data_IF_128594855445
#
_entry.id   IF_128594855445
#
_cell.length_a   1.000
_cell.length_b   1.000
_cell.length_c   1.000
_cell.angle_alpha   90.00
_cell.angle_beta   90.00
_cell.angle_gamma   90.00
#
_symmetry.space_group_name_H-M   'P 1'
#
loop_
_entity.id
_entity.type
_entity.pdbx_description
1 polymer ?
#
# COMPACT_ATOMS: atom_id res chain seq x y z
N UNK A 1 17.63 -16.51 -1.75
CA UNK A 1 16.86 -17.07 -2.16
C UNK A 1 16.44 -15.72 -3.16
N UNK A 2 15.93 -16.08 -4.29
CA UNK A 2 15.84 -15.27 -5.29
C UNK A 2 14.30 -14.72 -5.66
N UNK A 3 13.85 -13.66 -5.71
CA UNK A 3 12.54 -13.31 -5.53
C UNK A 3 11.88 -12.80 -6.80
N UNK A 4 12.92 -13.06 -8.15
CA UNK A 4 12.78 -12.96 -9.70
C UNK A 4 12.40 -11.07 -9.67
N UNK A 5 12.52 -10.23 -8.65
CA UNK A 5 12.10 -8.85 -9.02
C UNK A 5 12.75 -7.90 -9.53
N UNK A 6 14.28 -8.59 -10.04
CA UNK A 6 15.06 -7.53 -10.62
C UNK A 6 14.71 -7.43 -11.87
N UNK A 7 14.82 -6.19 -12.66
CA UNK A 7 14.14 -5.47 -13.37
C UNK A 7 12.52 -5.24 -13.87
N UNK A 8 11.63 -5.51 -12.53
CA UNK A 8 10.45 -5.19 -12.65
C UNK A 8 10.34 -4.26 -12.88
N UNK A 9 9.24 -3.32 -12.92
CA UNK A 9 8.77 -1.95 -12.76
C UNK A 9 7.61 -2.03 -11.34
N UNK A 10 7.65 -1.29 -10.34
CA UNK A 10 6.89 -1.32 -9.14
C UNK A 10 6.19 0.24 -8.73
N UNK A 11 5.09 0.55 -8.75
CA UNK A 11 4.27 1.40 -8.11
C UNK A 11 3.90 1.40 -6.85
N UNK A 12 4.12 2.14 -5.72
CA UNK A 12 3.86 2.38 -4.66
C UNK A 12 3.13 3.50 -3.87
N UNK A 13 2.04 3.34 -3.56
CA UNK A 13 1.18 4.99 -3.66
C UNK A 13 1.39 4.84 -2.08
N UNK A 14 1.31 5.79 -1.60
CA UNK A 14 2.42 6.59 0.07
C UNK A 14 2.96 6.15 0.78
N UNK A 15 3.77 6.20 -0.62
CA UNK A 15 5.62 6.15 -0.22
C UNK A 15 6.33 7.27 0.22
N UNK A 16 5.90 8.30 0.46
CA UNK A 16 6.36 9.43 0.60
C UNK A 16 6.94 9.94 2.32
N UNK A 17 6.03 9.15 3.31
CA UNK A 17 6.36 8.83 4.86
C UNK A 17 7.24 8.48 4.91
N UNK A 18 8.54 9.12 5.67
CA UNK A 18 10.14 8.70 6.07
C UNK A 18 9.49 8.08 6.90
N UNK A 19 8.65 7.36 7.78
CA UNK A 19 9.10 6.76 8.75
C UNK A 19 7.42 5.35 8.70
N UNK A 20 6.78 5.70 7.46
CA UNK A 20 6.01 4.65 6.22
C UNK A 20 6.08 3.45 6.10
N UNK A 21 5.15 2.78 6.11
CA UNK A 21 5.67 1.70 5.41
C UNK A 21 5.67 1.65 3.85
N UNK A 22 4.93 2.72 3.39
CA UNK A 22 5.07 2.96 1.93
C UNK A 22 6.65 2.96 1.38
N UNK A 23 7.13 3.62 2.46
CA UNK A 23 8.86 4.21 1.72
C UNK A 23 9.56 2.92 2.20
N UNK A 24 9.47 2.04 3.26
CA UNK A 24 10.19 1.37 3.61
C UNK A 24 10.18 -0.23 2.44
N UNK A 25 8.80 -0.53 1.53
CA UNK A 25 8.16 -1.34 1.13
C UNK A 25 8.87 -0.73 -0.44
N UNK A 26 8.77 0.87 -0.89
CA UNK A 26 9.39 0.99 -1.83
C UNK A 26 11.05 0.76 -1.56
N UNK A 27 11.97 1.01 -1.14
CA UNK A 27 13.03 0.80 -1.07
C UNK A 27 13.52 -0.74 -1.08
N UNK A 28 12.64 -1.54 -0.32
CA UNK A 28 12.59 -2.85 -0.35
C UNK A 28 12.95 -3.59 -1.73
N UNK A 29 11.47 -3.05 -2.06
CA UNK A 29 11.59 -3.28 -3.74
C UNK A 29 12.36 -2.74 -4.55
N UNK A 30 13.19 -1.72 -4.53
CA UNK A 30 14.41 -1.07 -5.24
C UNK A 30 15.28 -2.21 -4.93
N UNK A 31 15.95 -2.58 -4.03
CA UNK A 31 17.01 -3.56 -2.95
C UNK A 31 16.89 -4.34 -4.23
N UNK A 32 15.65 -4.90 -4.02
CA UNK A 32 15.68 -5.79 -5.09
C UNK A 32 15.44 -6.04 -6.80
N UNK A 33 15.89 -5.24 -6.80
CA UNK A 33 16.33 -4.88 -8.49
C UNK A 33 15.17 -3.80 -9.13
N UNK A 34 14.12 -3.86 -8.40
CA UNK A 34 13.00 -3.19 -9.55
C UNK A 34 13.08 -1.56 -9.79
N UNK A 35 12.56 -1.01 -10.46
CA UNK A 35 12.43 0.08 -10.79
C UNK A 35 11.15 0.57 -10.18
N UNK A 36 11.39 1.78 -8.95
CA UNK A 36 10.29 2.23 -8.52
C UNK A 36 9.83 3.77 -8.61
N UNK A 37 8.00 3.72 -8.81
CA UNK A 37 7.60 4.79 -9.00
C UNK A 37 7.19 5.06 -7.11
N UNK A 38 7.61 6.23 -7.05
CA UNK A 38 7.22 6.88 -5.42
C UNK A 38 6.47 7.58 -5.64
N UNK A 39 4.49 7.07 -5.41
CA UNK A 39 3.94 7.61 -5.71
C UNK A 39 3.15 8.55 -4.00
N UNK A 40 2.79 9.95 -3.77
CA UNK A 40 2.36 10.15 -2.77
C UNK A 40 1.56 11.56 -3.36
N UNK A 41 0.87 12.03 -2.52
CA UNK A 41 0.04 13.48 -2.69
C UNK A 41 1.09 14.54 -2.15
N UNK A 42 1.74 14.20 -1.43
CA UNK A 42 3.27 15.23 -1.51
C UNK A 42 4.69 14.47 -2.10
N UNK A 43 5.07 15.76 -3.50
CA UNK A 43 5.85 14.94 -4.28
C UNK A 43 6.95 15.40 -3.31
N UNK A 44 7.21 15.96 -2.03
CA UNK A 44 8.44 16.76 -1.58
C UNK A 44 9.16 15.27 -0.97
N UNK A 45 7.95 14.86 -0.29
CA UNK A 45 7.87 13.53 0.47
C UNK A 45 8.38 11.99 -0.18
N UNK A 46 7.73 12.09 -1.25
CA UNK A 46 8.21 11.20 -2.46
C UNK A 46 9.59 11.03 -2.89
N UNK A 47 9.85 12.25 -3.36
CA UNK A 47 11.18 12.74 -3.85
C UNK A 47 12.40 12.41 -2.80
N UNK A 48 12.15 12.44 -1.75
CA UNK A 48 13.22 12.02 -0.58
C UNK A 48 13.24 10.71 -0.56
N UNK A 49 11.93 9.39 -0.82
CA UNK A 49 11.91 8.31 -0.98
C UNK A 49 12.56 8.25 -2.20
N UNK A 50 12.75 8.98 -3.49
CA UNK A 50 13.30 8.17 -4.41
C UNK A 50 14.79 8.83 -4.55
N UNK A 51 15.36 9.48 -3.67
CA UNK A 51 16.58 10.26 -3.83
C UNK A 51 17.35 9.15 -3.00
N UNK A 52 16.73 8.64 -2.17
CA UNK A 52 17.01 7.29 -1.30
C UNK A 52 17.59 6.39 -2.21
N UNK A 53 16.50 5.83 -3.21
CA UNK A 53 16.37 4.51 -3.64
C UNK A 53 17.69 5.20 -4.46
N UNK A 54 18.08 6.20 -5.29
CA UNK A 54 19.05 6.51 -6.38
C UNK A 54 19.69 6.87 -6.27
N UNK A 55 20.49 6.84 -5.00
CA UNK A 55 21.74 7.06 -4.13
C UNK A 55 22.34 5.49 -3.50
N UNK A 56 21.46 4.92 -3.33
CA UNK A 56 21.61 3.52 -3.14
C UNK A 56 21.83 2.70 -4.76
N UNK A 57 22.18 3.56 -5.55
CA UNK A 57 22.24 2.59 -7.17
C UNK A 57 21.14 2.45 -7.40
N UNK A 58 19.74 2.47 -7.20
CA UNK A 58 18.55 1.69 -7.60
C UNK A 58 18.10 3.21 -8.95
N UNK A 59 16.81 2.60 -9.51
CA UNK A 59 16.03 3.41 -10.67
C UNK A 59 14.57 3.90 -9.93
N UNK A 60 14.44 5.41 -9.79
CA UNK A 60 12.98 5.76 -8.89
C UNK A 60 12.69 6.73 -9.64
N UNK A 61 11.45 7.23 -9.65
CA UNK A 61 10.81 8.63 -10.03
C UNK A 61 9.87 8.77 -8.78
N UNK A 62 9.42 10.05 -8.97
CA UNK A 62 8.53 10.31 -8.35
C UNK A 62 7.25 10.73 -9.33
N UNK A 63 5.72 10.19 -8.44
CA UNK A 63 4.60 9.90 -9.01
C UNK A 63 3.70 10.58 -8.25
N UNK A 64 3.40 11.47 -8.43
CA UNK A 64 2.39 12.87 -7.70
C UNK A 64 1.32 12.27 -7.97
N UNK A 65 0.39 11.80 -6.82
CA UNK A 65 -1.11 11.84 -7.00
C UNK A 65 -1.85 11.76 -5.93
N UNK A 66 -3.17 12.53 -5.30
CA UNK A 66 -4.35 11.92 -4.84
C UNK A 66 -5.10 10.64 -5.49
N UNK A 67 -4.79 9.56 -4.67
CA UNK A 67 -5.28 8.69 -4.79
C UNK A 67 -7.05 8.90 -4.95
N UNK A 68 -7.83 9.52 -4.29
CA UNK A 68 -9.06 9.57 -4.30
C UNK A 68 -9.01 10.20 -5.59
N UNK A 69 -8.39 11.20 -6.47
CA UNK A 69 -8.46 11.72 -7.60
C UNK A 69 -8.61 11.28 -9.02
N UNK A 70 -9.39 10.18 -9.28
CA UNK A 70 -9.46 9.42 -10.73
C UNK A 70 -8.53 10.34 -11.46
N UNK A 71 -8.33 11.37 -12.36
CA UNK A 71 -7.78 11.93 -13.23
C UNK A 71 -6.36 12.21 -12.95
N UNK A 72 -6.16 12.38 -11.42
CA UNK A 72 -4.52 13.07 -11.29
C UNK A 72 -4.13 10.80 -10.80
N UNK A 73 -5.11 9.96 -10.84
CA UNK A 73 -4.66 8.87 -11.01
C UNK A 73 -4.22 8.35 -12.43
N UNK A 74 -4.87 8.73 -13.13
CA UNK A 74 -4.85 8.20 -14.62
C UNK A 74 -3.12 8.82 -14.97
N UNK A 75 -3.11 10.51 -14.49
CA UNK A 75 -1.80 10.56 -14.92
C UNK A 75 -0.69 10.22 -14.14
N UNK A 76 -0.83 9.69 -13.26
CA UNK A 76 -0.15 9.06 -12.39
C UNK A 76 0.91 7.88 -13.63
N UNK A 77 -0.39 7.47 -13.45
CA UNK A 77 -0.24 5.72 -13.99
C UNK A 77 -0.11 6.21 -15.47
N UNK A 78 0.03 7.04 -16.30
CA UNK A 78 0.42 7.55 -17.85
C UNK A 78 2.24 7.41 -17.63
N UNK A 79 2.51 8.77 -16.46
CA UNK A 79 3.65 8.89 -16.53
C UNK A 79 4.37 8.04 -16.10
N UNK A 80 4.27 7.10 -15.39
CA UNK A 80 5.10 6.08 -15.26
C UNK A 80 5.72 4.77 -16.27
N UNK A 81 4.43 4.39 -16.98
CA UNK A 81 4.08 3.77 -18.06
C UNK A 81 5.26 4.33 -19.28
N UNK A 82 5.14 5.78 -19.47
CA UNK A 82 5.79 6.56 -20.38
C UNK A 82 7.14 6.65 -20.16
N UNK A 83 7.64 5.84 -18.72
CA UNK A 83 9.07 6.34 -18.53
C UNK A 83 9.72 5.10 -18.06
N UNK A 84 9.00 3.89 -17.78
CA UNK A 84 9.39 2.58 -17.74
C UNK A 84 8.85 1.51 -18.80
N UNK A 85 8.14 1.90 -19.30
CA UNK A 85 7.68 1.06 -20.07
C UNK A 85 6.07 0.13 -20.07
N UNK A 86 6.23 -0.34 -18.63
CA UNK A 86 5.28 -0.91 -17.84
C UNK A 86 4.95 -0.69 -16.57
N UNK A 87 4.25 -1.62 -15.76
CA UNK A 87 3.93 -1.93 -14.27
C UNK A 87 3.75 -3.27 -14.35
N UNK A 88 4.71 -3.81 -13.85
CA UNK A 88 4.27 -5.72 -12.73
C UNK A 88 3.70 -5.17 -11.89
N UNK A 89 4.34 -4.42 -10.61
CA UNK A 89 3.85 -4.62 -9.41
C UNK A 89 3.18 -2.95 -9.27
N UNK A 90 1.65 -3.51 -8.19
CA UNK A 90 1.15 -2.28 -7.64
C UNK A 90 1.42 -2.50 -6.27
N UNK A 91 1.77 -1.81 -5.49
CA UNK A 91 1.68 -1.57 -3.75
C UNK A 91 0.51 -0.92 -3.76
N UNK A 92 -0.70 -0.75 -3.53
CA UNK A 92 -1.89 0.28 -2.60
C UNK A 92 -1.47 0.37 -1.59
N UNK A 93 -0.59 0.83 -0.92
CA UNK A 93 -0.78 1.41 0.43
C UNK A 93 -1.16 2.91 1.06
N UNK A 94 -1.22 3.67 0.31
CA UNK A 94 -2.03 5.35 0.27
C UNK A 94 -3.08 4.88 1.58
N UNK A 95 -2.89 5.76 2.68
CA UNK A 95 -3.88 5.51 3.25
C UNK A 95 -3.89 7.04 3.86
N UNK A 96 -5.31 7.43 4.78
CA UNK A 96 -5.92 8.67 5.49
C UNK A 96 -6.51 7.91 6.82
N UNK A 97 -6.90 8.89 7.46
CA UNK A 97 -7.48 8.58 8.73
C UNK A 97 -7.92 10.12 9.38
N UNK A 98 -9.63 10.24 9.13
CA UNK A 98 -10.20 11.51 9.75
C UNK A 98 -9.64 11.56 11.24
N UNK A 99 -8.88 11.12 11.92
CA UNK A 99 -8.98 11.05 13.43
C UNK A 99 -9.74 9.96 14.23
N UNK A 100 -9.18 9.45 15.16
CA UNK A 100 -10.15 9.25 16.27
C UNK A 100 -11.33 9.98 17.15
N UNK A 101 -12.54 9.20 16.29
CA UNK A 101 -13.47 10.07 17.22
C UNK A 101 -14.92 9.29 16.95
N UNK A 102 -15.83 9.46 17.67
CA UNK A 102 -16.70 8.80 17.76
C UNK A 102 -17.96 8.99 17.07
N UNK A 103 -18.37 7.48 16.54
CA UNK A 103 -18.60 7.64 14.89
C UNK A 103 -20.50 8.38 15.64
N UNK A 104 -20.61 8.76 16.47
CA UNK A 104 -22.03 9.76 16.53
C UNK A 104 -21.66 11.81 16.81
N UNK A 105 -20.20 11.33 16.35
CA UNK A 105 -19.72 12.64 16.31
C UNK A 105 -18.67 12.90 14.79
N UNK A 106 -18.38 12.30 14.11
CA UNK A 106 -18.02 12.07 12.70
C UNK A 106 -18.67 13.09 11.63
N UNK A 107 -18.10 13.52 11.11
CA UNK A 107 -19.21 14.66 10.10
C UNK A 107 -18.83 13.43 8.74
N UNK A 108 -19.72 14.14 7.55
CA UNK A 108 -19.77 13.49 6.34
C UNK A 108 -18.30 13.60 5.57
N UNK A 109 -17.10 15.05 6.24
CA UNK A 109 -15.88 15.14 5.49
C UNK A 109 -15.04 13.86 6.18
N UNK A 110 -15.46 13.69 7.39
CA UNK A 110 -14.29 12.27 7.98
C UNK A 110 -14.94 11.05 7.50
N UNK A 111 -16.33 10.51 6.70
CA UNK A 111 -16.66 10.04 6.37
C UNK A 111 -16.20 9.68 4.34
N UNK A 112 -15.64 10.63 4.31
CA UNK A 112 -15.51 10.58 2.97
C UNK A 112 -14.00 10.26 2.81
N UNK A 113 -13.19 11.38 3.95
CA UNK A 113 -11.61 11.04 3.69
C UNK A 113 -11.56 9.59 4.24
N UNK A 114 -12.09 8.84 5.05
CA UNK A 114 -11.86 7.27 5.41
C UNK A 114 -12.48 6.30 4.09
N UNK A 115 -12.99 6.66 3.15
CA UNK A 115 -13.71 5.94 2.51
C UNK A 115 -12.78 6.47 1.09
N UNK A 116 -12.95 7.67 0.73
CA UNK A 116 -12.39 8.12 -0.52
C UNK A 116 -11.19 7.58 -0.59
N UNK A 117 -9.94 7.78 0.32
CA UNK A 117 -8.74 7.53 0.26
C UNK A 117 -8.10 5.93 0.21
N UNK A 118 -9.10 5.03 1.48
CA UNK A 118 -8.67 3.69 1.64
C UNK A 118 -9.42 2.65 0.72
N UNK A 119 -10.83 3.16 0.40
CA UNK A 119 -11.26 2.50 -0.08
C UNK A 119 -11.57 2.23 -1.86
N UNK A 120 -11.68 3.69 -2.34
CA UNK A 120 -12.17 3.80 -3.42
C UNK A 120 -10.43 4.28 -4.08
N UNK A 121 -9.81 4.68 -3.30
CA UNK A 121 -8.20 5.25 -3.86
C UNK A 121 -7.64 4.42 -4.16
N UNK A 122 -7.99 2.70 -3.94
CA UNK A 122 -7.42 1.64 -3.84
C UNK A 122 -7.59 1.19 -4.98
N UNK A 123 -9.12 0.86 -5.59
CA UNK A 123 -9.68 0.78 -6.52
C UNK A 123 -9.26 1.89 -8.18
N UNK A 124 -9.34 2.83 -7.36
CA UNK A 124 -9.22 3.94 -8.58
C UNK A 124 -7.80 3.55 -9.26
N UNK A 125 -6.70 3.43 -8.64
CA UNK A 125 -5.40 3.18 -9.01
C UNK A 125 -5.27 1.70 -9.63
N UNK A 126 -5.99 0.24 -9.38
CA UNK A 126 -5.78 -0.71 -10.02
C UNK A 126 -6.37 -1.10 -10.86
N UNK A 127 -7.71 -0.18 -10.80
CA UNK A 127 -8.30 -0.10 -12.37
C UNK A 127 -7.78 0.83 -13.60
N UNK A 128 -7.01 1.40 -13.04
CA UNK A 128 -6.05 2.69 -14.36
C UNK A 128 -4.38 1.78 -14.39
N UNK A 129 -4.65 0.85 -13.81
CA UNK A 129 -3.04 -0.09 -13.87
C UNK A 129 -3.57 -1.48 -14.71
N UNK A 130 -4.44 -2.09 -14.00
CA UNK A 130 -4.94 -3.47 -14.59
C UNK A 130 -5.19 -3.20 -16.42
N UNK A 131 -5.10 -2.51 -17.10
CA UNK A 131 -5.38 -2.61 -18.51
C UNK A 131 -3.90 -2.91 -18.92
N UNK A 132 -2.38 -2.12 -18.31
CA UNK A 132 -1.62 -2.46 -19.04
C UNK A 132 -1.01 -4.06 -18.34
N UNK A 133 -1.37 -4.47 -16.72
CA UNK A 133 -0.96 -5.60 -16.46
C UNK A 133 -1.71 -6.78 -17.38
N UNK A 134 -2.51 -6.65 -17.64
CA UNK A 134 -3.61 -7.72 -18.70
C UNK A 134 -3.22 -7.93 -19.74
N UNK A 135 -2.51 -6.54 -20.75
CA UNK A 135 -1.38 -6.84 -21.37
C UNK A 135 -0.34 -7.06 -22.01
N UNK A 136 0.54 -7.21 -20.72
CA UNK A 136 1.84 -7.78 -20.17
C UNK A 136 1.07 -9.30 -20.44
N UNK A 137 0.02 -9.86 -19.61
CA UNK A 137 -0.36 -10.88 -18.92
C UNK A 137 0.69 -11.06 -17.80
N UNK A 138 0.38 -10.37 -17.30
CA UNK A 138 1.39 -10.59 -15.96
C UNK A 138 1.15 -9.54 -15.08
N UNK A 139 1.04 -9.14 -13.73
CA UNK A 139 0.62 -8.48 -13.17
C UNK A 139 0.50 -9.00 -11.14
N UNK A 140 1.03 -8.45 -10.41
CA UNK A 140 0.75 -8.77 -8.66
C UNK A 140 0.26 -6.70 -8.45
N UNK A 141 -1.00 -7.40 -7.97
CA UNK A 141 -1.53 -5.96 -6.88
C UNK A 141 -1.33 -6.58 -5.67
N UNK A 142 -0.47 -5.73 -4.68
CA UNK A 142 -0.58 -5.70 -3.21
C UNK A 142 -1.51 -4.96 -2.54
N UNK A 143 -2.76 -5.27 -2.18
CA UNK A 143 -3.73 -4.12 -0.69
C UNK A 143 -3.28 -4.07 -0.03
N UNK A 144 -3.03 -2.84 0.91
CA UNK A 144 -3.25 -2.64 1.86
C UNK A 144 -4.59 -2.52 2.70
N UNK A 145 -4.84 -3.62 3.93
CA UNK A 145 -5.99 -3.50 5.22
C UNK A 145 -5.15 -2.96 6.49
N UNK A 146 -6.22 -3.55 7.71
CA UNK A 146 -6.05 -3.46 8.84
C UNK A 146 -6.45 -2.18 9.58
N UNK A 147 -6.92 -2.59 11.12
CA UNK A 147 -7.46 -1.29 11.94
C UNK A 147 -8.77 -1.88 11.83
N UNK A 148 -9.49 -3.41 11.82
CA UNK A 148 -10.76 -3.23 11.51
C UNK A 148 -11.08 -3.43 13.01
N UNK A 149 -12.34 -3.27 13.30
CA UNK A 149 -13.14 -3.71 14.23
C UNK A 149 -12.87 -2.64 15.46
N UNK A 150 -12.11 -1.46 15.58
CA UNK A 150 -11.77 -0.89 16.56
C UNK A 150 -12.75 0.00 16.76
N UNK A 151 -13.15 0.22 17.99
CA UNK A 151 -13.62 1.85 18.22
C UNK A 151 -13.18 3.32 17.52
N UNK A 152 -14.11 4.02 17.57
CA UNK A 152 -13.33 5.66 17.10
C UNK A 152 -12.98 5.85 15.99
N UNK A 153 -12.68 4.59 15.35
CA UNK A 153 -12.10 3.93 13.55
C UNK A 153 -12.98 3.39 13.01
N UNK A 154 -14.69 3.90 13.32
CA UNK A 154 -15.52 2.65 12.55
C UNK A 154 -15.66 2.66 11.50
N UNK A 155 -15.30 3.98 10.48
CA UNK A 155 -15.95 4.31 8.84
C UNK A 155 -14.36 3.61 8.38
N UNK A 156 -13.34 4.48 8.97
CA UNK A 156 -11.60 3.59 8.55
C UNK A 156 -11.45 2.10 8.47
N UNK A 157 -12.30 1.41 9.41
CA UNK A 157 -12.22 0.34 10.00
C UNK A 157 -13.09 -0.68 8.33
N UNK A 158 -14.13 -0.04 8.47
CA UNK A 158 -15.35 -0.12 7.39
C UNK A 158 -14.65 -0.31 6.27
N UNK A 159 -14.15 0.64 5.73
CA UNK A 159 -13.22 0.87 4.05
C UNK A 159 -12.28 -0.01 4.43
N UNK A 160 -11.51 -0.37 5.13
CA UNK A 160 -10.20 -1.56 5.77
C UNK A 160 -10.90 -3.01 5.37
N UNK A 161 -12.32 -3.44 5.89
CA UNK A 161 -13.01 -4.42 5.12
C UNK A 161 -13.35 -4.56 4.06
N UNK A 162 -13.88 -3.63 3.68
CA UNK A 162 -14.05 -3.04 1.98
C UNK A 162 -13.14 -3.79 1.16
N UNK A 163 -11.64 -3.47 1.66
CA UNK A 163 -10.80 -4.06 0.63
C UNK A 163 -10.54 -5.12 0.62
N UNK A 164 -10.69 -6.07 1.77
CA UNK A 164 -10.02 -7.30 2.09
C UNK A 164 -11.33 -7.86 1.00
N UNK A 165 -12.90 -7.57 1.14
CA UNK A 165 -13.39 -8.81 0.69
C UNK A 165 -13.43 -8.31 -1.29
N UNK A 166 -13.19 -6.61 -1.43
CA UNK A 166 -13.07 -6.45 -2.70
C UNK A 166 -11.88 -7.35 -3.61
N UNK A 167 -10.00 -6.85 -2.50
CA UNK A 167 -9.34 -8.08 -2.82
C UNK A 167 -9.63 -9.47 -3.50
N UNK A 168 -10.38 -10.39 -2.38
CA UNK A 168 -10.59 -11.73 -2.90
C UNK A 168 -11.45 -11.39 -4.26
N UNK A 169 -12.65 -10.38 -4.34
CA UNK A 169 -13.42 -10.66 -5.84
C UNK A 169 -12.51 -10.26 -6.81
N UNK A 170 -11.62 -9.56 -6.59
CA UNK A 170 -10.90 -8.35 -7.69
C UNK A 170 -9.96 -9.70 -8.28
N UNK A 171 -9.31 -10.53 -7.26
CA UNK A 171 -8.14 -11.81 -7.78
C UNK A 171 -9.07 -12.76 -8.00
N UNK A 172 -10.23 -13.39 -8.02
CA UNK A 172 -10.90 -14.14 -9.29
C UNK A 172 -11.32 -13.35 -10.28
N UNK A 173 -11.47 -11.93 -10.31
CA UNK A 173 -11.63 -11.53 -11.78
C UNK A 173 -10.77 -11.65 -12.83
N UNK A 174 -9.35 -10.92 -12.26
CA UNK A 174 -8.54 -10.73 -12.95
C UNK A 174 -7.36 -11.85 -13.08
N UNK A 175 -7.65 -13.30 -12.29
CA UNK A 175 -6.66 -14.23 -12.27
C UNK A 175 -6.19 -15.14 -13.73
N UNK A 176 -7.57 -14.77 -14.72
CA UNK A 176 -7.24 -15.91 -15.93
C UNK A 176 -6.46 -14.76 -17.08
N UNK A 177 -6.24 -13.23 -16.39
CA UNK A 177 -5.49 -12.73 -17.99
C UNK A 177 -3.88 -12.40 -17.21
N UNK A 178 -3.43 -12.93 -15.96
CA UNK A 178 -2.24 -13.67 -15.37
C UNK A 178 -2.09 -12.70 -14.55
N UNK A 179 -3.02 -12.12 -13.73
CA UNK A 179 -2.78 -11.07 -12.64
C UNK A 179 -2.75 -11.78 -10.85
N UNK A 180 -2.30 -11.50 -10.61
CA UNK A 180 -2.40 -12.12 -9.23
C UNK A 180 -2.67 -10.42 -7.93
N UNK A 181 -3.78 -10.88 -7.21
CA UNK A 181 -4.32 -9.86 -6.15
C UNK A 181 -3.79 -10.50 -4.87
N UNK A 182 -3.51 -10.18 -4.06
CA UNK A 182 -3.13 -10.14 -2.63
C UNK A 182 -3.36 -9.35 -1.86
N UNK A 183 -3.21 -9.46 -0.49
CA UNK A 183 -3.36 -8.14 0.41
C UNK A 183 -2.17 -8.18 1.45
N UNK A 184 -1.94 -7.49 2.34
CA UNK A 184 -1.28 -7.03 3.88
C UNK A 184 -1.86 -6.59 4.65
N UNK A 185 -2.14 -7.07 5.96
CA UNK A 185 -2.43 -6.38 7.47
C UNK A 185 -1.78 -6.30 7.95
N UNK A 186 -0.63 -4.84 8.17
CA UNK A 186 0.18 -4.66 8.96
C UNK A 186 -0.39 -4.63 10.68
N UNK A 187 0.29 -4.94 11.73
CA UNK A 187 -0.33 -4.14 12.81
C UNK A 187 -0.02 -3.08 13.15
N UNK A 188 -0.46 -2.87 14.39
CA UNK A 188 0.33 -1.50 15.01
C UNK A 188 1.66 -0.76 14.63
N UNK A 189 1.60 0.12 14.15
CA UNK A 189 3.03 0.64 14.11
C UNK A 189 3.03 1.90 14.03
N UNK A 190 4.44 2.80 14.92
CA UNK A 190 4.82 4.10 14.79
C UNK A 190 5.08 5.09 13.22
N UNK A 191 3.88 5.22 12.61
CA UNK A 191 3.87 5.59 11.16
C UNK A 191 3.34 7.31 10.90
N UNK A 192 3.18 7.81 9.90
CA UNK A 192 2.70 9.31 9.57
C UNK A 192 1.24 9.12 9.76
N UNK A 193 0.66 7.83 10.11
CA UNK A 193 -0.88 7.76 10.59
C UNK A 193 -1.06 8.04 11.93
N UNK A 194 -0.14 6.99 12.55
CA UNK A 194 0.06 7.10 14.24
C UNK A 194 0.78 7.46 14.83
N UNK A 195 1.83 9.00 14.29
CA UNK A 195 2.92 9.76 14.58
C UNK A 195 2.03 10.22 15.72
N UNK A 196 0.86 10.84 15.63
CA UNK A 196 0.49 11.53 16.73
C UNK A 196 -0.69 10.71 17.92
N UNK A 197 -0.52 9.99 18.04
CA UNK A 197 -1.31 8.98 18.86
C UNK A 197 -0.74 9.19 20.26
N UNK A 198 -1.67 9.10 21.21
CA UNK A 198 -0.89 9.26 22.58
C UNK A 198 -0.03 7.99 22.71
N UNK A 199 1.00 8.23 23.76
CA UNK A 199 1.92 7.27 24.01
C UNK A 199 1.61 6.45 24.64
N UNK A 200 0.11 6.39 25.69
CA UNK A 200 -0.14 5.41 26.63
C UNK A 200 -0.94 4.45 25.58
N UNK A 201 -1.56 5.13 24.56
CA UNK A 201 -2.16 4.23 23.79
C UNK A 201 -1.01 3.06 22.99
N UNK A 202 -0.21 3.61 22.72
CA UNK A 202 0.98 2.91 21.89
C UNK A 202 1.79 1.82 22.83
N UNK A 203 1.62 2.37 24.13
CA UNK A 203 2.59 1.38 25.05
C UNK A 203 1.15 -0.07 25.09
N UNK A 204 0.11 0.47 25.41
CA UNK A 204 -0.88 -0.50 25.70
C UNK A 204 -0.75 -1.57 24.51
N UNK A 205 -1.06 -1.36 24.19
CA UNK A 205 -0.71 -2.17 22.72
C UNK A 205 0.05 -2.78 22.10
N UNK A 206 1.70 -2.14 22.67
CA UNK A 206 3.03 -2.84 22.79
C UNK A 206 3.19 -3.88 23.96
N UNK A 207 2.30 -3.78 24.53
CA UNK A 207 1.89 -4.79 25.90
C UNK A 207 1.20 -5.96 25.47
N UNK A 208 0.26 -5.26 25.09
CA UNK A 208 -0.86 -6.40 24.28
C UNK A 208 0.00 -7.17 23.11
N UNK A 209 1.07 -7.06 23.06
CA UNK A 209 1.61 -7.68 21.75
C UNK A 209 2.46 -8.97 22.07
N UNK A 210 1.92 -10.05 21.43
CA UNK A 210 2.73 -10.99 22.03
C UNK A 210 3.96 -11.36 22.20
N UNK A 211 4.60 -10.50 21.11
CA UNK A 211 5.99 -10.32 21.57
C UNK A 211 6.33 -8.81 21.59
N UNK A 212 5.72 -8.32 22.52
CA UNK A 212 6.12 -6.74 23.23
C UNK A 212 6.73 -5.74 22.41
N UNK A 213 5.91 -5.78 21.46
CA UNK A 213 6.94 -4.94 20.15
C UNK A 213 5.62 -4.48 19.24
N UNK A 214 5.61 -3.31 18.70
CA UNK A 214 4.57 -2.54 17.56
C UNK A 214 5.83 -3.33 16.37
N UNK A 215 4.55 -3.15 15.38
CA UNK A 215 4.84 -3.63 13.75
C UNK A 215 5.44 -2.03 13.87
N UNK A 216 7.21 -2.58 12.72
CA UNK A 216 7.63 -1.83 12.10
C UNK A 216 7.58 -1.69 10.78
N UNK A 217 8.06 -0.71 9.85
CA UNK A 217 8.26 -0.90 8.06
C UNK A 217 9.11 -1.98 8.30
N UNK A 218 9.99 -2.70 8.64
CA UNK A 218 10.76 -3.40 8.61
C UNK A 218 10.36 -4.44 8.63
N UNK A 219 9.14 -5.14 9.43
CA UNK A 219 8.47 -6.58 9.41
C UNK A 219 7.19 -6.82 7.91
N UNK A 220 6.75 -5.38 7.71
CA UNK A 220 6.10 -4.79 6.45
C UNK A 220 6.96 -5.74 5.25
N UNK A 221 7.43 -4.79 5.07
CA UNK A 221 8.02 -5.03 3.47
C UNK A 221 8.75 -6.18 3.17
N UNK A 222 9.09 -7.00 3.73
CA UNK A 222 9.44 -8.24 3.01
C UNK A 222 8.75 -8.73 2.70
N UNK A 223 7.37 -8.67 3.67
CA UNK A 223 6.08 -9.54 3.66
C UNK A 223 5.52 -9.41 1.62
N UNK A 224 5.36 -7.43 1.30
CA UNK A 224 5.42 -7.84 0.80
C UNK A 224 5.93 -7.62 -0.78
N UNK A 225 7.36 -7.96 -0.17
CA UNK A 225 8.24 -8.05 -1.27
C UNK A 225 8.05 -9.57 -2.20
N UNK A 226 7.76 -10.81 -0.81
CA UNK A 226 7.45 -11.63 -1.07
C UNK A 226 6.06 -11.81 -1.82
N UNK A 227 4.78 -11.36 -1.08
CA UNK A 227 3.90 -10.85 -1.99
C UNK A 227 4.07 -10.93 -3.93
N UNK A 228 4.96 -9.69 -3.85
CA UNK A 228 4.89 -9.25 -5.27
C UNK A 228 6.11 -10.14 -5.95
N UNK A 229 6.35 -11.10 -5.33
CA UNK A 229 7.45 -12.12 -6.21
C UNK A 229 6.73 -13.55 -7.33
N UNK A 230 7.74 -14.05 -7.85
CA UNK A 230 7.30 -14.91 -8.83
C UNK A 230 7.22 -16.38 -8.07
N UNK A 231 7.83 -16.21 -6.40
CA UNK A 231 7.37 -17.31 -5.12
C UNK A 231 6.11 -17.21 -4.99
N UNK A 232 5.29 -16.30 -5.01
CA UNK A 232 3.80 -16.12 -5.06
C UNK A 232 3.28 -15.90 -5.68
N UNK A 233 3.18 -17.21 -6.46
CA UNK A 233 2.07 -17.81 -7.69
C UNK A 233 1.24 -17.95 -8.07
N UNK A 234 0.80 -19.02 -6.55
CA UNK A 234 -0.44 -20.04 -5.91
C UNK A 234 -1.07 -19.38 -5.13
N UNK A 235 -0.98 -17.89 -5.04
CA UNK A 235 -1.82 -17.42 -3.70
C UNK A 235 -2.92 -16.17 -4.48
N UNK A 236 -4.38 -16.58 -4.16
CA UNK A 236 -4.81 -15.70 -4.85
C UNK A 236 -5.96 -15.31 -3.76
N UNK A 237 -5.94 -13.86 -3.89
CA UNK A 237 -7.15 -13.20 -3.35
C UNK A 237 -6.75 -13.53 -1.26
N UNK A 238 -5.57 -13.81 -1.41
CA UNK A 238 -5.14 -13.92 0.33
C UNK A 238 -4.64 -12.75 0.82
N UNK A 239 -4.37 -12.81 1.99
CA UNK A 239 -3.77 -12.09 3.33
C UNK A 239 -3.12 -12.09 4.12
N UNK A 240 -1.61 -11.59 3.87
CA UNK A 240 -0.73 -12.01 4.94
C UNK A 240 -0.94 -10.91 6.12
N UNK A 241 -1.20 -11.21 7.42
CA UNK A 241 -1.80 -10.87 8.94
C UNK A 241 -0.10 -10.35 9.52
N UNK A 242 0.03 -8.89 9.58
CA UNK A 242 0.98 -8.99 10.67
C UNK A 242 1.15 -8.62 11.67
N UNK A 243 -0.51 -9.18 12.26
CA UNK A 243 -0.68 -9.05 13.70
C UNK A 243 -0.24 -10.10 14.71
N UNK A 244 -0.11 -9.47 16.01
CA UNK A 244 -0.06 -10.31 17.20
C UNK A 244 -0.99 -10.41 18.51
N UNK A 245 -1.91 -9.89 17.93
CA UNK A 245 -3.15 -10.34 18.40
C UNK A 245 -4.35 -10.66 18.15
#
# INVERSE_FOLDING_TARGET
MDLGLAGKVALVTGAGSQIGYGRAIAVTLAREGCAVAAADINPGWAQQTASEIEKAGGRAIVAQADVANRAEVDNMVKRVVDTFGRIDILVNNAGASSRERPFMQMTQEDWDKDIDVNLVGQMNVAQAVIPYMAKQKCGRIINTSGGQGLPAISVYGAAKAGIEAWTHALALEVASVGIIVNGVAPGLGKTGLTVNMPEEFMETNRQRSAIKRLCTPADVAPAVAFLASDMCSYMVGQWIRLSTF
#
